data_IF_026283923387
#
_entry.id   IF_026283923387
#
_cell.length_a   1.000
_cell.length_b   1.000
_cell.length_c   1.000
_cell.angle_alpha   90.00
_cell.angle_beta   90.00
_cell.angle_gamma   90.00
#
_symmetry.space_group_name_H-M   'P 1'
#
loop_
_entity.id
_entity.type
_entity.pdbx_description
1 polymer ?
#
# COMPACT_ATOMS: atom_id res chain seq x y z
N UNK A 1 -13.98 21.51 -20.53
CA UNK A 1 -14.04 20.76 -20.19
C UNK A 1 -13.59 19.01 -20.70
N UNK A 2 -13.23 18.94 -21.88
CA UNK A 2 -13.08 17.55 -22.36
C UNK A 2 -11.80 17.28 -22.60
N UNK A 3 -10.93 17.57 -23.11
CA UNK A 3 -9.31 17.33 -23.18
C UNK A 3 -8.74 16.34 -21.84
N UNK A 4 -8.58 17.03 -20.35
CA UNK A 4 -8.25 16.19 -19.22
C UNK A 4 -8.58 14.62 -18.89
N UNK A 5 -9.95 14.93 -19.50
CA UNK A 5 -10.79 13.31 -19.19
C UNK A 5 -10.87 12.34 -19.99
N UNK A 6 -10.82 12.83 -21.36
CA UNK A 6 -10.53 11.60 -22.61
C UNK A 6 -9.18 10.92 -22.50
N UNK A 7 -8.18 12.08 -22.30
CA UNK A 7 -6.72 11.75 -21.95
C UNK A 7 -6.87 10.67 -20.97
N UNK A 8 -7.24 11.16 -19.68
CA UNK A 8 -7.59 10.07 -18.26
C UNK A 8 -8.13 8.73 -18.53
N UNK A 9 -9.57 8.65 -19.51
CA UNK A 9 -9.70 7.68 -20.10
C UNK A 9 -9.35 6.38 -20.80
N UNK A 10 -8.48 7.57 -22.17
CA UNK A 10 -7.30 6.49 -22.89
C UNK A 10 -6.21 6.30 -21.96
N UNK A 11 -5.51 6.73 -21.25
CA UNK A 11 -4.99 6.23 -20.11
C UNK A 11 -5.15 4.68 -19.23
N UNK A 12 -6.17 5.21 -18.78
CA UNK A 12 -7.00 3.80 -18.26
C UNK A 12 -7.34 2.71 -18.99
N UNK A 13 -7.77 2.51 -20.36
CA UNK A 13 -7.91 2.13 -21.12
C UNK A 13 -6.42 1.03 -21.81
N UNK A 14 -5.55 1.96 -21.75
CA UNK A 14 -3.87 1.51 -22.12
C UNK A 14 -3.44 0.57 -21.33
N UNK A 15 -4.06 1.07 -20.03
CA UNK A 15 -3.23 0.02 -18.21
C UNK A 15 -4.54 -0.89 -18.55
N UNK A 16 -5.60 -0.79 -18.37
CA UNK A 16 -6.32 -2.15 -19.02
C UNK A 16 -5.96 -3.42 -20.08
N UNK A 17 -5.49 -2.82 -21.04
CA UNK A 17 -4.76 -4.08 -22.08
C UNK A 17 -4.00 -4.55 -21.63
N UNK A 18 -3.27 -3.40 -20.97
CA UNK A 18 -1.73 -3.99 -20.42
C UNK A 18 -1.93 -4.88 -19.55
N UNK A 19 -2.65 -4.82 -18.50
CA UNK A 19 -2.69 -5.45 -17.51
C UNK A 19 -3.53 -7.22 -17.68
N UNK A 20 -4.72 -6.86 -18.79
CA UNK A 20 -4.76 -8.02 -19.37
C UNK A 20 -4.00 -8.90 -20.05
N UNK A 21 -3.07 -8.05 -20.90
CA UNK A 21 -2.13 -9.08 -21.99
C UNK A 21 -1.45 -9.68 -20.33
N UNK A 22 -0.96 -8.96 -19.81
CA UNK A 22 0.24 -9.88 -18.59
C UNK A 22 -0.13 -10.89 -17.60
N UNK A 23 -1.75 -10.43 -17.75
CA UNK A 23 -2.37 -12.20 -17.08
C UNK A 23 -2.95 -12.93 -18.01
N UNK A 24 -2.76 -12.79 -19.43
CA UNK A 24 -3.28 -13.46 -20.46
C UNK A 24 -1.80 -14.19 -20.34
N UNK A 25 -0.89 -13.93 -20.48
CA UNK A 25 0.71 -13.85 -20.72
C UNK A 25 1.38 -15.16 -19.18
N UNK A 26 1.11 -14.71 -18.21
CA UNK A 26 1.10 -15.35 -16.82
C UNK A 26 0.23 -16.35 -16.83
N UNK A 27 -0.92 -16.43 -17.17
CA UNK A 27 -1.85 -17.95 -17.27
C UNK A 27 -1.22 -18.93 -18.09
N UNK A 28 -0.97 -18.36 -19.31
CA UNK A 28 -0.13 -19.26 -21.18
C UNK A 28 1.02 -20.07 -20.02
N UNK A 29 2.02 -18.95 -19.47
CA UNK A 29 3.21 -19.70 -19.00
C UNK A 29 3.12 -20.46 -17.57
N UNK A 30 1.31 -20.04 -16.82
CA UNK A 30 1.39 -21.23 -15.88
C UNK A 30 1.08 -22.33 -16.53
N UNK A 31 0.26 -22.70 -17.19
CA UNK A 31 -0.05 -24.01 -18.23
C UNK A 31 1.15 -24.43 -18.73
N UNK A 32 2.29 -23.91 -19.27
CA UNK A 32 3.22 -24.49 -20.08
C UNK A 32 4.34 -24.54 -19.46
N UNK A 33 4.42 -23.85 -18.04
CA UNK A 33 5.91 -23.60 -17.44
C UNK A 33 5.46 -23.71 -15.75
N UNK A 34 4.23 -24.69 -15.44
CA UNK A 34 4.42 -24.55 -13.83
C UNK A 34 5.35 -24.40 -12.96
N UNK A 35 6.28 -25.83 -13.08
CA UNK A 35 7.43 -25.16 -12.51
C UNK A 35 8.30 -24.04 -12.26
N UNK A 36 8.27 -23.08 -13.30
CA UNK A 36 9.52 -22.24 -13.34
C UNK A 36 9.00 -20.82 -12.88
N UNK A 37 7.42 -21.09 -13.51
CA UNK A 37 6.69 -20.00 -12.35
C UNK A 37 6.19 -19.70 -10.98
N UNK A 38 6.33 -20.93 -10.31
CA UNK A 38 5.99 -20.96 -9.05
C UNK A 38 7.04 -20.93 -8.28
N UNK A 39 8.29 -21.39 -8.66
CA UNK A 39 9.61 -20.79 -8.42
C UNK A 39 9.78 -19.14 -8.26
N UNK A 40 9.28 -18.42 -9.57
CA UNK A 40 9.50 -17.50 -9.77
C UNK A 40 8.58 -16.60 -8.38
N UNK A 41 7.31 -16.95 -8.22
CA UNK A 41 6.69 -16.11 -7.07
C UNK A 41 7.32 -16.36 -5.91
N UNK A 42 7.44 -17.98 -5.79
CA UNK A 42 8.25 -18.14 -4.10
C UNK A 42 9.59 -17.27 -4.37
N UNK A 43 10.63 -17.13 -5.18
CA UNK A 43 11.74 -16.23 -4.66
C UNK A 43 10.91 -14.67 -4.35
N UNK A 44 9.95 -14.31 -5.09
CA UNK A 44 9.52 -12.81 -5.35
C UNK A 44 8.98 -13.26 -3.12
N UNK A 45 8.23 -14.10 -2.66
CA UNK A 45 7.67 -14.28 -1.37
C UNK A 45 9.25 -14.22 -0.75
N UNK A 46 10.18 -15.09 -0.99
CA UNK A 46 11.23 -14.52 -0.30
C UNK A 46 11.90 -13.17 -0.01
N UNK A 47 12.14 -12.56 -0.86
CA UNK A 47 12.94 -11.22 -0.95
C UNK A 47 12.03 -10.22 0.06
N UNK A 48 10.60 -10.83 0.07
CA UNK A 48 9.61 -9.39 0.72
C UNK A 48 9.29 -10.30 2.24
N UNK A 49 10.29 -11.51 2.58
CA UNK A 49 10.63 -11.62 3.83
C UNK A 49 8.74 -12.88 4.22
N UNK A 50 8.01 -12.53 3.26
CA UNK A 50 6.69 -13.09 3.38
C UNK A 50 6.75 -15.17 3.92
N UNK A 51 7.80 -15.55 2.91
CA UNK A 51 8.50 -17.10 2.92
C UNK A 51 9.02 -17.10 4.32
N UNK A 52 9.33 -16.01 5.13
CA UNK A 52 9.48 -16.42 6.63
C UNK A 52 8.68 -16.56 7.48
N UNK A 53 7.58 -16.10 7.08
CA UNK A 53 6.23 -16.42 8.07
C UNK A 53 6.44 -17.68 8.14
N UNK A 54 6.10 -18.47 9.37
CA UNK A 54 5.68 -20.28 9.26
C UNK A 54 4.18 -20.37 9.20
N UNK A 55 3.14 -19.27 9.28
CA UNK A 55 1.58 -19.58 8.75
C UNK A 55 1.74 -19.40 7.46
N UNK A 56 2.75 -18.98 6.10
CA UNK A 56 2.80 -19.00 4.92
C UNK A 56 2.43 -20.09 4.27
N UNK A 57 1.22 -20.41 4.14
CA UNK A 57 0.89 -21.37 3.15
C UNK A 57 1.46 -21.20 1.41
N UNK A 58 2.49 -21.60 0.39
CA UNK A 58 2.87 -21.38 -0.71
C UNK A 58 1.34 -21.74 -1.91
N UNK A 59 0.64 -23.28 -1.38
CA UNK A 59 -0.28 -23.52 -2.15
C UNK A 59 -1.99 -22.62 -2.24
N UNK A 60 -1.78 -22.37 -0.69
CA UNK A 60 -2.70 -21.26 -0.79
C UNK A 60 -2.65 -19.81 -1.73
N UNK A 61 -1.22 -19.03 -1.90
CA UNK A 61 -0.96 -17.83 -2.09
C UNK A 61 -0.59 -17.98 -3.84
N UNK A 62 0.52 -18.99 -4.79
CA UNK A 62 0.45 -18.97 -5.86
C UNK A 62 -0.62 -19.13 -7.18
N UNK A 63 -2.07 -19.73 -6.29
CA UNK A 63 -2.99 -19.81 -7.49
C UNK A 63 -3.63 -18.37 -7.39
N UNK A 64 -3.34 -17.27 -6.53
CA UNK A 64 -4.07 -16.01 -6.54
C UNK A 64 -3.49 -15.12 -7.33
N UNK A 65 -2.06 -15.41 -8.06
CA UNK A 65 -1.67 -14.93 -9.04
C UNK A 65 -2.46 -15.39 -10.61
N UNK A 66 -2.35 -14.07 -11.30
CA UNK A 66 -2.89 -14.41 -12.81
C UNK A 66 -4.71 -14.52 -12.61
N UNK A 67 -4.94 -14.90 -11.52
CA UNK A 67 -6.57 -15.03 -11.29
C UNK A 67 -7.50 -13.67 -11.75
N UNK A 68 -8.43 -14.19 -11.78
CA UNK A 68 -9.58 -12.95 -12.02
C UNK A 68 -9.39 -11.78 -10.63
N UNK A 69 -9.20 -12.18 -9.81
CA UNK A 69 -9.55 -11.42 -9.06
C UNK A 69 -7.79 -10.87 -8.58
N UNK A 70 -6.88 -11.71 -8.71
CA UNK A 70 -5.47 -10.67 -8.93
C UNK A 70 -5.56 -9.41 -10.16
N UNK A 71 -6.52 -10.01 -11.85
CA UNK A 71 -6.81 -9.02 -12.90
C UNK A 71 -7.63 -7.98 -12.20
N UNK A 72 -8.48 -7.94 -11.42
CA UNK A 72 -9.12 -6.88 -10.89
C UNK A 72 -8.10 -6.01 -9.98
N UNK A 73 -7.49 -6.54 -8.87
CA UNK A 73 -6.44 -5.75 -8.05
C UNK A 73 -5.73 -5.15 -8.51
N UNK A 74 -4.86 -5.69 -9.39
CA UNK A 74 -3.77 -4.86 -10.24
C UNK A 74 -3.80 -3.86 -11.04
N UNK A 75 -5.48 -4.26 -11.77
CA UNK A 75 -5.75 -2.35 -12.05
C UNK A 75 -6.44 -1.79 -11.61
N UNK A 76 -6.95 -2.19 -10.41
CA UNK A 76 -7.63 -1.11 -9.56
C UNK A 76 -5.94 -0.23 -8.63
N UNK A 77 -5.22 -0.96 -8.44
CA UNK A 77 -3.84 -0.24 -7.82
C UNK A 77 -3.51 0.66 -8.75
N UNK A 78 -3.16 0.08 -10.25
CA UNK A 78 -2.91 0.89 -11.41
C UNK A 78 -3.55 2.08 -11.70
N UNK A 79 -5.10 1.88 -11.52
CA UNK A 79 -5.72 2.99 -11.64
C UNK A 79 -5.63 4.04 -10.50
N UNK A 80 -5.72 3.86 -9.37
CA UNK A 80 -5.62 4.41 -8.28
C UNK A 80 -3.93 5.58 -8.58
N UNK A 81 -3.14 4.96 -9.12
CA UNK A 81 -1.75 5.28 -9.23
C UNK A 81 -2.34 6.79 -10.08
N UNK A 82 -2.83 6.21 -11.34
CA UNK A 82 -3.05 7.76 -12.40
C UNK A 82 -3.63 8.89 -11.85
N UNK A 83 -4.40 8.62 -10.28
CA UNK A 83 -4.77 9.81 -9.76
C UNK A 83 -4.53 10.11 -8.54
N UNK A 84 -3.00 9.50 -8.51
CA UNK A 84 -2.63 9.75 -6.91
C UNK A 84 -1.88 11.41 -6.53
N UNK A 85 -2.57 12.35 -6.10
CA UNK A 85 -2.27 13.40 -5.07
C UNK A 85 -1.42 13.45 -4.35
N UNK A 86 -0.92 12.81 -4.24
CA UNK A 86 0.01 12.60 -2.85
C UNK A 86 1.15 13.16 -3.52
N UNK A 87 2.00 14.25 -3.97
CA UNK A 87 2.89 14.75 -4.87
C UNK A 87 4.29 14.60 -3.81
N UNK A 88 5.63 13.85 -3.72
CA UNK A 88 6.36 14.69 -3.75
C UNK A 88 7.37 15.84 -3.29
N UNK A 89 7.15 16.72 -2.20
CA UNK A 89 7.32 18.04 -1.84
C UNK A 89 6.05 18.54 -1.76
N UNK A 90 4.95 18.37 -2.09
CA UNK A 90 3.83 18.82 -2.14
C UNK A 90 2.95 18.47 -0.54
N UNK A 91 1.71 19.60 -0.33
CA UNK A 91 1.11 19.52 0.25
C UNK A 91 0.32 17.88 0.75
N UNK A 92 0.59 17.27 1.81
CA UNK A 92 -0.08 15.92 2.40
C UNK A 92 -1.51 16.05 2.15
N UNK A 93 -2.11 15.29 1.35
CA UNK A 93 -3.83 15.35 1.56
C UNK A 93 -4.63 14.76 2.93
N UNK A 94 -4.89 16.15 3.44
CA UNK A 94 -5.71 15.70 4.41
C UNK A 94 -7.15 14.93 4.15
N UNK A 95 -7.17 14.18 4.67
CA UNK A 95 -8.72 13.49 4.51
C UNK A 95 -9.00 12.40 5.89
N UNK A 96 -10.83 12.21 5.78
CA UNK A 96 -11.33 12.01 7.00
C UNK A 96 -11.19 10.15 6.85
N UNK A 97 -10.80 10.30 8.51
CA UNK A 97 -10.04 8.68 8.83
C UNK A 97 -11.48 8.60 9.74
N UNK A 98 -11.47 7.12 10.33
CA UNK A 98 -12.27 6.57 11.88
C UNK A 98 -10.75 6.30 12.61
N UNK A 99 -11.26 7.19 14.18
CA UNK A 99 -11.05 6.59 14.99
C UNK A 99 -11.08 5.32 15.67
N UNK A 100 -10.72 4.33 16.92
CA UNK A 100 -11.46 3.23 16.82
C UNK A 100 -12.46 3.24 17.95
N UNK A 101 -12.78 4.39 18.47
CA UNK A 101 -14.14 4.69 19.26
C UNK A 101 -15.04 4.99 18.18
N UNK A 102 -14.89 4.61 16.62
CA UNK A 102 -15.74 5.20 15.48
C UNK A 102 -16.05 6.71 15.12
N UNK A 103 -15.55 7.66 16.07
CA UNK A 103 -15.24 8.97 16.00
C UNK A 103 -14.35 9.33 14.12
N UNK A 104 -15.51 10.56 13.42
CA UNK A 104 -14.27 10.45 12.61
C UNK A 104 -13.03 11.91 12.64
N UNK A 105 -12.09 11.49 12.47
CA UNK A 105 -11.38 12.54 12.71
C UNK A 105 -10.22 12.53 11.66
N UNK A 106 -9.58 13.61 11.17
CA UNK A 106 -8.56 13.91 9.85
C UNK A 106 -7.62 13.12 10.10
N UNK A 107 -6.87 12.62 8.73
CA UNK A 107 -5.40 12.38 9.06
C UNK A 107 -4.11 13.11 9.49
N UNK A 108 -4.08 13.93 9.57
CA UNK A 108 -3.52 15.15 9.90
C UNK A 108 -2.63 15.23 11.49
N UNK A 109 -4.14 14.74 12.19
CA UNK A 109 -4.18 14.69 14.03
C UNK A 109 -3.34 13.14 13.95
N UNK A 110 -3.23 12.60 13.41
CA UNK A 110 -2.11 11.33 13.53
C UNK A 110 -1.00 11.25 13.01
N UNK A 111 -0.26 12.33 12.54
CA UNK A 111 0.81 12.81 12.37
C UNK A 111 2.21 12.23 13.86
N UNK A 112 2.54 11.82 14.23
CA UNK A 112 3.40 11.25 15.45
C UNK A 112 4.60 10.13 14.59
N UNK A 113 5.61 10.06 15.69
CA UNK A 113 6.48 9.25 15.80
C UNK A 113 5.88 7.74 15.91
N UNK A 114 6.42 6.66 15.31
CA UNK A 114 6.40 5.41 15.57
C UNK A 114 5.69 4.05 14.40
N UNK A 115 6.22 3.32 14.85
CA UNK A 115 5.98 1.85 13.90
C UNK A 115 5.65 0.77 14.47
N UNK A 116 5.13 -0.14 13.65
CA UNK A 116 5.33 -1.69 13.72
C UNK A 116 4.71 -2.31 13.22
N UNK A 117 5.18 -3.50 12.46
CA UNK A 117 4.19 -5.09 12.64
C UNK A 117 5.47 -6.03 11.45
N UNK A 118 4.69 -7.26 12.43
CA UNK A 118 5.09 -8.64 12.23
C UNK A 118 3.98 -9.45 12.46
N UNK A 119 3.45 -10.21 10.89
CA UNK A 119 2.56 -11.63 11.39
C UNK A 119 1.51 -11.44 10.65
N UNK A 120 1.26 -12.66 9.79
CA UNK A 120 -0.43 -12.60 9.22
C UNK A 120 -1.34 -13.20 9.84
N UNK A 121 -2.36 -12.59 9.89
CA UNK A 121 -3.85 -12.84 10.50
C UNK A 121 -4.81 -12.87 8.64
N UNK A 122 -6.04 -13.66 9.01
CA UNK A 122 -6.26 -14.23 7.99
C UNK A 122 -7.77 -13.00 8.37
N UNK A 123 -7.85 -11.86 7.46
CA UNK A 123 -8.91 -11.00 7.64
C UNK A 123 -9.45 -10.86 5.98
N UNK A 124 -10.76 -11.11 6.13
CA UNK A 124 -11.74 -11.31 5.45
C UNK A 124 -11.85 -9.46 4.48
N UNK A 125 -12.31 -9.07 3.42
CA UNK A 125 -12.72 -8.20 3.10
C UNK A 125 -13.73 -7.18 4.26
N UNK A 126 -13.08 -6.34 4.61
CA UNK A 126 -14.44 -5.51 5.28
C UNK A 126 -16.01 -5.14 4.62
N UNK A 127 -17.08 -5.56 5.12
CA UNK A 127 -18.45 -4.95 4.79
C UNK A 127 -18.70 -3.68 5.42
N UNK A 128 -18.51 -3.64 6.75
CA UNK A 128 -18.86 -2.44 7.65
C UNK A 128 -18.02 -1.88 8.06
N UNK A 129 -18.00 -0.71 8.78
CA UNK A 129 -16.62 0.23 9.29
C UNK A 129 -16.79 -0.80 10.81
N UNK A 130 -17.53 -1.23 11.59
CA UNK A 130 -17.29 -2.10 12.58
C UNK A 130 -16.57 -3.47 12.33
N UNK A 131 -16.70 -3.71 10.87
CA UNK A 131 -15.67 -5.30 10.87
C UNK A 131 -13.76 -4.28 10.34
N UNK A 132 -14.12 -3.64 9.82
CA UNK A 132 -12.69 -2.47 9.55
C UNK A 132 -11.48 -2.13 11.00
N UNK A 133 -12.77 -1.91 11.96
CA UNK A 133 -12.03 -1.57 13.40
C UNK A 133 -11.86 -2.91 13.99
N UNK A 134 -12.52 -3.48 13.53
CA UNK A 134 -12.06 -5.43 14.64
C UNK A 134 -11.14 -5.34 14.29
N UNK A 135 -10.59 -5.65 12.67
CA UNK A 135 -9.31 -5.86 12.35
C UNK A 135 -8.29 -4.72 12.98
N UNK A 136 -8.67 -4.05 12.59
CA UNK A 136 -7.39 -2.58 13.67
C UNK A 136 -7.03 -3.10 14.89
N UNK A 137 -8.14 -3.54 15.94
CA UNK A 137 -7.82 -4.28 17.28
C UNK A 137 -7.11 -5.27 17.26
N UNK A 138 -7.10 -6.39 15.95
CA UNK A 138 -5.90 -7.40 16.16
C UNK A 138 -4.73 -7.11 15.99
N UNK A 139 -4.85 -5.49 15.54
CA UNK A 139 -3.25 -4.94 15.31
C UNK A 139 -3.05 -4.75 16.19
N UNK A 140 -3.80 -3.74 17.48
CA UNK A 140 -3.11 -3.25 18.47
C UNK A 140 -3.06 -4.26 19.71
N UNK A 141 -3.49 -5.39 19.04
CA UNK A 141 -2.81 -6.53 20.38
C UNK A 141 -1.79 -6.87 20.52
N UNK A 142 -0.65 -5.99 19.65
CA UNK A 142 0.63 -5.73 19.26
C UNK A 142 1.06 -5.31 19.66
N UNK A 143 0.61 -4.10 20.53
CA UNK A 143 0.93 -3.21 21.08
C UNK A 143 1.65 -2.27 20.45
N UNK A 144 1.48 -1.50 19.04
CA UNK A 144 2.01 -0.47 18.04
C UNK A 144 2.90 0.80 19.28
N UNK A 145 3.50 0.92 19.04
CA UNK A 145 4.00 2.46 19.86
C UNK A 145 3.73 4.03 19.25
N UNK A 146 2.44 3.64 17.90
CA UNK A 146 1.84 4.50 17.07
C UNK A 146 0.85 4.86 17.50
N UNK A 147 -0.38 5.40 16.91
CA UNK A 147 -1.61 5.82 16.85
C UNK A 147 -2.40 4.98 15.47
N UNK A 148 -2.82 4.10 15.57
CA UNK A 148 -4.09 3.45 14.46
C UNK A 148 -5.02 3.82 14.43
N UNK A 149 -5.39 4.03 13.05
CA UNK A 149 -6.42 4.76 12.56
C UNK A 149 -7.16 3.96 11.19
N UNK A 150 -8.33 4.14 11.13
CA UNK A 150 -8.62 3.20 10.04
C UNK A 150 -9.39 4.04 8.83
N UNK A 151 -8.96 3.80 7.61
CA UNK A 151 -9.73 5.04 6.45
C UNK A 151 -11.42 4.48 6.65
N UNK A 152 -12.06 5.48 5.77
CA UNK A 152 -13.46 5.59 5.58
C UNK A 152 -13.95 4.21 4.78
N UNK A 153 -15.30 4.08 4.96
CA UNK A 153 -15.61 2.78 3.82
C UNK A 153 -15.66 3.43 2.55
N UNK A 154 -15.79 4.27 2.21
CA UNK A 154 -15.06 4.89 1.00
C UNK A 154 -13.70 4.51 0.53
N UNK A 155 -12.52 4.75 1.19
CA UNK A 155 -11.26 4.53 1.16
C UNK A 155 -10.52 5.70 0.54
N UNK A 156 -10.86 6.81 1.05
CA UNK A 156 -10.23 8.31 0.67
C UNK A 156 -9.14 8.13 1.15
N UNK A 157 -8.60 8.02 2.43
CA UNK A 157 -7.43 7.73 2.70
C UNK A 157 -6.60 7.11 1.66
N UNK A 158 -6.78 6.00 1.26
CA UNK A 158 -6.08 5.24 0.52
C UNK A 158 -6.13 5.56 -0.91
N UNK A 159 -7.15 6.11 -1.87
CA UNK A 159 -7.38 6.96 -2.85
C UNK A 159 -6.13 7.80 -2.90
N UNK A 160 -6.24 9.13 -2.34
CA UNK A 160 -5.28 9.77 -1.91
C UNK A 160 -3.71 10.00 -2.04
N UNK A 161 -3.39 8.54 -1.34
CA UNK A 161 -2.11 8.45 -1.25
C UNK A 161 -1.66 7.03 -1.97
N UNK A 162 -2.30 6.45 -2.92
CA UNK A 162 -2.85 5.21 -3.84
C UNK A 162 -1.94 4.37 -3.02
N UNK A 163 -2.56 4.16 -1.43
CA UNK A 163 -1.60 3.46 -0.71
C UNK A 163 -1.98 1.72 -0.54
N UNK A 164 -2.77 1.36 -1.81
CA UNK A 164 -2.93 -0.23 -1.69
C UNK A 164 -1.19 -0.52 -2.40
N UNK A 165 -1.22 -1.89 -2.25
CA UNK A 165 -1.81 -2.54 -1.18
C UNK A 165 -1.04 -2.10 0.42
N UNK A 166 0.17 -1.35 -0.11
CA UNK A 166 0.84 -0.90 1.16
C UNK A 166 1.94 0.26 0.45
N UNK A 167 2.04 1.39 1.80
CA UNK A 167 2.73 1.94 0.79
C UNK A 167 3.25 3.08 2.20
N UNK A 168 4.40 3.57 2.08
CA UNK A 168 4.97 4.42 3.38
C UNK A 168 5.31 5.50 2.84
N UNK A 169 5.12 6.60 3.50
CA UNK A 169 5.16 8.11 3.24
C UNK A 169 5.64 8.89 4.66
N UNK A 170 6.42 9.67 4.55
CA UNK A 170 6.96 11.03 5.73
C UNK A 170 6.27 11.80 5.78
N UNK A 171 5.39 12.71 6.24
CA UNK A 171 5.07 14.18 6.42
C UNK A 171 6.02 14.85 7.01
N UNK A 172 5.88 15.87 7.19
CA UNK A 172 6.52 17.01 8.05
C UNK A 172 5.81 18.17 7.53
N UNK A 173 5.33 18.99 8.58
CA UNK A 173 5.08 20.45 8.29
C UNK A 173 3.86 20.45 7.49
N UNK A 174 3.08 19.04 7.19
CA UNK A 174 1.87 19.34 6.34
C UNK A 174 2.29 18.62 4.70
N UNK A 175 3.44 18.58 4.67
CA UNK A 175 4.26 18.06 3.53
C UNK A 175 4.71 16.69 3.18
N UNK A 176 4.92 16.45 2.05
CA UNK A 176 5.01 14.81 2.07
C UNK A 176 6.83 15.04 1.61
N UNK A 177 8.01 14.49 2.72
CA UNK A 177 9.06 14.71 2.34
C UNK A 177 9.63 13.43 2.04
N UNK A 178 8.86 12.62 1.92
CA UNK A 178 8.98 11.23 1.57
C UNK A 178 7.80 10.43 1.09
N UNK A 179 7.98 8.97 -0.53
CA UNK A 179 6.87 8.95 -0.62
C UNK A 179 7.60 7.22 -1.49
N UNK A 180 7.36 6.53 -0.62
CA UNK A 180 7.70 5.06 -0.85
C UNK A 180 7.08 4.46 -2.06
N UNK A 181 7.24 3.35 -2.58
CA UNK A 181 7.59 2.59 -3.82
C UNK A 181 6.31 1.34 -3.61
N UNK A 182 5.26 1.63 -4.39
CA UNK A 182 3.76 0.95 -4.03
C UNK A 182 4.44 -0.50 -3.28
N UNK A 183 3.98 -0.93 -2.64
CA UNK A 183 4.15 -2.26 -2.01
C UNK A 183 3.38 -3.62 -2.75
N UNK A 184 3.20 -4.83 -2.78
CA UNK A 184 4.08 -5.47 -1.83
C UNK A 184 5.37 -5.69 -1.67
N UNK A 185 5.69 -5.76 -2.95
CA UNK A 185 7.36 -5.85 -3.57
C UNK A 185 8.57 -5.09 -3.32
N UNK A 186 8.27 -3.75 -2.90
CA UNK A 186 8.91 -2.38 -2.52
C UNK A 186 8.89 -1.68 -1.22
N UNK A 187 8.17 -2.56 -0.28
CA UNK A 187 8.11 -2.00 0.99
C UNK A 187 9.42 -2.22 1.83
N UNK A 188 9.92 -0.92 2.33
CA UNK A 188 11.36 -0.99 2.36
C UNK A 188 11.60 -0.07 3.41
N UNK A 189 11.20 -0.26 4.87
CA UNK A 189 11.39 0.73 6.09
C UNK A 189 12.46 1.51 6.11
N UNK A 190 14.04 0.99 5.44
CA UNK A 190 15.39 1.23 5.76
C UNK A 190 15.39 2.68 4.78
N UNK A 191 14.62 2.98 4.03
CA UNK A 191 14.73 3.62 3.04
C UNK A 191 13.55 5.22 3.90
N UNK A 192 13.24 4.99 4.66
CA UNK A 192 11.95 5.74 5.30
C UNK A 192 12.76 5.87 7.00
N UNK A 193 14.19 4.81 7.59
CA UNK A 193 15.08 5.22 8.32
C UNK A 193 15.86 6.37 7.60
N UNK A 194 16.70 6.24 6.98
CA UNK A 194 17.28 7.15 5.93
C UNK A 194 17.28 8.50 5.91
N UNK A 195 15.77 8.94 5.54
CA UNK A 195 14.97 10.08 5.76
C UNK A 195 14.54 10.43 6.63
N UNK A 196 14.21 9.72 8.39
CA UNK A 196 14.17 10.30 9.34
C UNK A 196 15.53 10.59 9.76
N UNK A 197 16.46 10.11 9.75
CA UNK A 197 17.90 10.34 10.42
C UNK A 197 17.99 11.35 9.69
N UNK A 198 17.89 11.86 8.40
CA UNK A 198 18.45 13.63 8.08
C UNK A 198 17.49 14.63 8.37
N UNK A 199 16.22 14.23 8.88
CA UNK A 199 15.38 15.08 9.23
C UNK A 199 15.12 15.16 10.88
N UNK A 200 16.17 14.41 11.63
CA UNK A 200 16.32 14.53 12.94
C UNK A 200 17.86 14.95 13.47
N UNK A 201 18.60 15.45 12.26
CA UNK A 201 20.05 15.75 11.88
C UNK A 201 19.78 17.30 12.49
N UNK A 202 20.22 17.98 13.58
CA UNK A 202 20.56 19.47 14.10
C UNK A 202 21.33 19.87 12.81
N UNK A 203 20.89 21.20 12.34
CA UNK A 203 22.01 21.79 11.13
C UNK A 203 23.25 22.13 11.73
N UNK A 204 24.24 21.38 11.42
CA UNK A 204 25.72 21.87 11.08
C UNK A 204 26.15 23.42 11.54
N UNK A 205 26.64 23.19 12.53
CA UNK A 205 26.84 24.81 13.30
C UNK A 205 27.88 25.17 11.99
N UNK A 206 27.47 26.09 11.59
CA UNK A 206 28.45 26.74 10.47
C UNK A 206 29.04 27.82 10.94
N UNK A 207 30.26 27.55 11.30
CA UNK A 207 31.27 28.49 12.34
C UNK A 207 31.17 29.98 11.63
N UNK A 208 31.13 30.73 12.69
CA UNK A 208 31.40 32.64 11.58
C UNK A 208 32.59 33.22 11.56
#
# INVERSE_FOLDING_TARGET
>A
MGLPQLWLWLKRLVIFLQVALEVAVGKVLMTLFPGRVKQSILAMGQKTGMARNPRFAPDNWVPTFFSIQYFWFVLKVRWQRLEDRAEFGGLAPNCTVVCLSGQKCNIWDFIQDGWAFKNNVDIRQHRSLQERVRAARMLLARSPQCPVVVDTMQNQSSQLYAALPERLYVIQEGRICYKGKAGPWNYNPEEVRAVLEKLCTPPRHVPQ
#
